data_IF_877807207343
#
_entry.id   IF_877807207343
#
_cell.length_a   1.000
_cell.length_b   1.000
_cell.length_c   1.000
_cell.angle_alpha   90.00
_cell.angle_beta   90.00
_cell.angle_gamma   90.00
#
_symmetry.space_group_name_H-M   'P 1'
#
loop_
_entity.id
_entity.type
_entity.pdbx_description
1 polymer ?
#
# COMPACT_ATOMS: atom_id res chain seq x y z
N UNK A 1 17.75 -31.11 40.43
CA UNK A 1 18.82 -31.29 39.43
C UNK A 1 17.60 -30.80 38.00
N UNK A 2 17.74 -30.00 37.92
CA UNK A 2 17.07 -29.27 36.64
C UNK A 2 17.45 -29.96 35.19
N UNK A 3 17.28 -30.80 34.37
CA UNK A 3 18.44 -31.44 33.08
C UNK A 3 17.60 -30.67 32.21
N UNK A 4 18.75 -29.29 31.93
CA UNK A 4 18.48 -28.43 30.69
C UNK A 4 18.16 -29.23 29.63
N UNK A 5 17.31 -28.87 28.87
CA UNK A 5 16.87 -29.30 27.60
C UNK A 5 17.67 -29.24 26.67
N UNK A 6 18.72 -29.55 25.31
CA UNK A 6 19.71 -29.39 24.74
C UNK A 6 18.84 -28.69 23.61
N UNK A 7 19.98 -27.64 23.65
CA UNK A 7 19.79 -26.61 22.46
C UNK A 7 19.59 -27.33 20.99
N UNK A 8 18.77 -27.69 20.39
CA UNK A 8 18.31 -28.23 19.01
C UNK A 8 18.74 -27.07 17.95
N UNK A 9 19.65 -26.76 17.25
CA UNK A 9 19.46 -25.85 16.09
C UNK A 9 19.59 -26.44 15.56
N UNK A 10 19.35 -27.65 14.91
CA UNK A 10 17.87 -27.85 13.62
C UNK A 10 16.57 -27.16 13.38
N UNK A 11 15.97 -27.32 14.44
CA UNK A 11 14.60 -26.95 15.05
C UNK A 11 14.81 -25.18 14.13
N UNK A 12 15.48 -24.57 14.68
CA UNK A 12 15.72 -23.16 14.03
C UNK A 12 15.97 -22.75 12.78
N UNK A 13 17.16 -23.86 12.22
CA UNK A 13 17.21 -23.91 10.81
C UNK A 13 16.26 -23.94 10.02
N UNK A 14 15.72 -25.48 10.13
CA UNK A 14 14.13 -25.28 9.66
C UNK A 14 13.14 -24.33 9.75
N UNK A 15 13.05 -23.84 10.40
CA UNK A 15 12.04 -22.52 10.49
C UNK A 15 12.73 -21.36 10.17
N UNK A 16 14.32 -20.93 10.06
CA UNK A 16 14.82 -20.39 8.92
C UNK A 16 13.81 -20.47 7.35
N UNK A 17 14.46 -21.45 7.13
CA UNK A 17 14.32 -22.20 5.93
C UNK A 17 12.87 -21.64 5.20
N UNK A 18 11.82 -22.41 6.25
CA UNK A 18 10.47 -22.38 6.15
C UNK A 18 10.34 -20.55 6.07
N UNK A 19 10.81 -19.82 6.78
CA UNK A 19 10.64 -18.12 6.58
C UNK A 19 11.41 -17.63 5.47
N UNK A 20 12.03 -17.96 5.06
CA UNK A 20 12.66 -17.65 3.82
C UNK A 20 11.72 -17.85 2.54
N UNK A 21 11.51 -19.03 2.39
CA UNK A 21 10.32 -19.71 1.56
C UNK A 21 8.98 -19.05 1.39
N UNK A 22 8.73 -18.57 3.00
CA UNK A 22 7.25 -17.68 2.46
C UNK A 22 7.87 -16.22 2.47
N UNK A 23 9.33 -15.73 2.38
CA UNK A 23 8.99 -14.33 1.98
C UNK A 23 9.61 -14.31 0.58
N UNK A 24 10.00 -15.59 -0.12
CA UNK A 24 10.22 -15.37 -1.68
C UNK A 24 8.53 -15.52 -2.25
N UNK A 25 8.08 -16.50 -1.80
CA UNK A 25 6.58 -16.47 -2.20
C UNK A 25 5.88 -15.53 -1.95
N UNK A 26 5.49 -15.03 -1.08
CA UNK A 26 4.90 -13.68 -0.49
C UNK A 26 5.20 -12.18 -1.27
N UNK A 27 7.01 -12.61 -1.92
CA UNK A 27 7.49 -11.21 -2.46
C UNK A 27 7.39 -11.85 -3.91
N UNK A 28 7.00 -12.48 -4.41
CA UNK A 28 7.03 -13.27 -5.82
C UNK A 28 6.55 -12.01 -6.76
N UNK A 29 6.10 -10.80 -6.48
CA UNK A 29 5.13 -10.01 -7.65
C UNK A 29 6.45 -9.26 -7.66
N UNK A 30 7.56 -8.97 -6.32
CA UNK A 30 8.47 -7.53 -6.44
C UNK A 30 9.55 -8.38 -7.07
N UNK A 31 9.71 -9.56 -7.79
CA UNK A 31 10.45 -9.82 -8.97
C UNK A 31 9.69 -9.13 -10.68
N UNK A 32 8.24 -9.60 -10.69
CA UNK A 32 8.18 -8.76 -12.13
C UNK A 32 8.26 -7.48 -12.04
N UNK A 33 7.96 -6.61 -11.35
CA UNK A 33 8.57 -5.12 -11.00
C UNK A 33 9.83 -4.75 -10.63
N UNK A 34 10.90 -5.55 -10.68
CA UNK A 34 12.65 -5.53 -10.51
C UNK A 34 12.99 -4.57 -11.28
N UNK A 35 12.37 -4.49 -13.25
CA UNK A 35 13.02 -3.58 -13.79
C UNK A 35 12.73 -2.06 -13.19
N UNK A 36 11.29 -1.94 -13.00
CA UNK A 36 10.63 -0.39 -12.63
C UNK A 36 11.52 0.25 -11.12
N UNK A 37 11.59 -1.04 -10.46
CA UNK A 37 12.46 -0.14 -9.16
C UNK A 37 13.86 0.15 -9.31
N UNK A 38 14.63 -0.57 -10.00
CA UNK A 38 15.95 -0.29 -10.85
C UNK A 38 15.66 1.04 -11.62
N UNK A 39 14.94 1.18 -12.69
CA UNK A 39 14.77 2.36 -13.37
C UNK A 39 14.45 3.61 -12.40
N UNK A 40 13.51 3.58 -11.54
CA UNK A 40 13.14 4.72 -10.64
C UNK A 40 14.65 4.44 -9.58
N UNK A 41 15.21 3.72 -8.81
CA UNK A 41 16.62 3.94 -8.49
C UNK A 41 17.65 4.69 -9.40
N UNK A 42 17.97 4.47 -10.21
CA UNK A 42 18.43 5.16 -11.22
C UNK A 42 18.34 4.96 -13.10
N UNK A 43 17.60 5.87 -13.17
CA UNK A 43 17.05 5.85 -14.27
C UNK A 43 18.41 6.39 -15.65
N UNK A 44 19.33 6.64 -15.07
CA UNK A 44 20.00 7.34 -15.83
C UNK A 44 21.41 6.56 -16.05
N UNK A 45 21.21 5.59 -15.81
CA UNK A 45 22.09 4.23 -15.99
C UNK A 45 21.60 2.83 -16.02
N UNK A 46 20.38 2.85 -15.94
CA UNK A 46 19.22 1.45 -16.46
C UNK A 46 19.61 1.05 -17.89
N UNK A 47 19.73 -0.09 -18.09
CA UNK A 47 20.36 -0.49 -19.64
C UNK A 47 18.86 -0.45 -20.14
N UNK A 48 18.50 0.55 -21.04
CA UNK A 48 17.27 0.32 -22.13
C UNK A 48 16.39 -1.02 -22.49
N UNK A 49 17.70 -1.86 -22.87
CA UNK A 49 17.09 -3.16 -22.99
C UNK A 49 16.60 -4.20 -22.18
N UNK A 50 16.66 -3.81 -21.27
CA UNK A 50 16.05 -4.86 -19.50
C UNK A 50 14.71 -3.62 -19.10
N UNK A 51 14.28 -2.05 -19.80
CA UNK A 51 13.13 -1.73 -19.71
C UNK A 51 11.86 -2.19 -20.28
N UNK A 52 10.98 -2.05 -19.99
CA UNK A 52 9.67 -2.38 -20.57
C UNK A 52 9.27 -1.63 -21.78
N UNK A 53 8.88 -2.13 -22.79
CA UNK A 53 9.01 -1.49 -24.52
C UNK A 53 8.34 -0.41 -24.29
N UNK A 54 7.27 0.20 -23.47
CA UNK A 54 6.62 1.11 -23.10
C UNK A 54 7.45 2.46 -22.74
N UNK A 55 8.12 2.27 -22.11
CA UNK A 55 9.05 3.27 -21.30
C UNK A 55 10.32 3.08 -21.92
N UNK A 56 10.98 2.46 -23.12
CA UNK A 56 12.51 2.54 -23.42
C UNK A 56 12.48 3.72 -24.47
N UNK A 57 11.76 4.65 -25.03
CA UNK A 57 11.98 5.85 -25.86
C UNK A 57 12.14 6.62 -24.85
N UNK A 58 10.93 6.77 -24.32
CA UNK A 58 11.36 7.98 -22.92
C UNK A 58 12.72 7.83 -22.18
N UNK A 59 13.15 6.91 -22.12
CA UNK A 59 14.21 6.42 -21.45
C UNK A 59 15.70 6.95 -21.79
N UNK A 60 15.38 6.93 -23.36
CA UNK A 60 16.61 7.24 -24.24
C UNK A 60 16.09 8.29 -24.33
N UNK A 61 15.33 9.19 -24.50
CA UNK A 61 15.48 10.57 -24.45
C UNK A 61 15.40 11.34 -23.06
N UNK A 62 15.46 10.81 -22.16
CA UNK A 62 15.73 11.03 -20.23
C UNK A 62 17.26 11.08 -20.64
N UNK A 63 18.12 9.97 -20.98
CA UNK A 63 19.33 9.24 -20.84
C UNK A 63 20.23 10.22 -21.46
N UNK A 64 19.58 11.20 -22.68
CA UNK A 64 20.57 11.60 -23.59
C UNK A 64 20.31 13.11 -22.82
N UNK A 65 19.37 13.50 -21.79
CA UNK A 65 19.08 14.94 -21.60
C UNK A 65 19.65 15.04 -20.50
N UNK A 66 21.40 15.92 -20.71
CA UNK A 66 21.97 16.43 -20.06
C UNK A 66 22.12 17.37 -18.98
N UNK A 67 20.83 17.99 -18.95
CA UNK A 67 20.47 19.06 -18.57
C UNK A 67 19.48 18.07 -16.64
N UNK A 68 18.69 17.27 -17.24
CA UNK A 68 18.10 16.53 -16.41
C UNK A 68 18.81 15.86 -15.66
N UNK A 69 19.87 14.88 -16.37
CA UNK A 69 21.15 14.12 -15.80
C UNK A 69 21.51 14.97 -14.90
N UNK A 70 21.94 16.37 -15.36
CA UNK A 70 23.11 16.80 -13.56
C UNK A 70 22.12 17.85 -12.91
N UNK A 71 20.70 17.85 -12.90
CA UNK A 71 19.88 18.03 -11.88
C UNK A 71 19.68 16.58 -11.44
N UNK A 72 19.65 15.38 -11.95
CA UNK A 72 19.61 14.48 -10.72
C UNK A 72 20.64 13.74 -10.35
N UNK A 73 22.05 14.33 -10.87
CA UNK A 73 23.29 14.36 -9.93
C UNK A 73 23.26 15.15 -8.74
N UNK A 74 22.61 16.48 -8.50
CA UNK A 74 22.64 17.39 -7.67
C UNK A 74 21.51 16.74 -6.48
N UNK A 75 20.69 16.49 -6.87
CA UNK A 75 19.60 15.56 -5.61
C UNK A 75 19.86 14.04 -5.63
N UNK A 76 20.75 13.52 -5.85
CA UNK A 76 21.06 12.16 -6.12
C UNK A 76 21.80 12.30 -3.85
N UNK A 77 21.20 10.96 -3.31
CA UNK A 77 21.37 10.91 -2.06
C UNK A 77 20.73 11.43 -1.44
N UNK A 78 19.96 12.21 -1.67
CA UNK A 78 18.66 13.43 -0.47
C UNK A 78 16.68 12.75 -0.99
N UNK A 79 16.84 12.03 -0.33
CA UNK A 79 15.18 10.90 -0.48
C UNK A 79 14.03 11.95 -0.95
N UNK A 80 14.45 13.14 -0.33
CA UNK A 80 12.91 14.04 -0.41
C UNK A 80 13.13 14.63 -1.82
N UNK A 81 14.28 15.21 -2.15
CA UNK A 81 14.34 16.05 -3.09
C UNK A 81 14.60 15.03 -4.56
N UNK A 82 15.06 14.03 -4.31
CA UNK A 82 14.90 12.70 -5.42
C UNK A 82 13.46 12.60 -5.71
N UNK A 83 12.55 12.46 -4.58
CA UNK A 83 11.33 11.80 -5.02
C UNK A 83 10.71 12.89 -5.36
N UNK A 84 10.88 14.50 -5.30
CA UNK A 84 10.39 15.84 -6.02
C UNK A 84 10.83 15.22 -7.43
N UNK A 85 11.89 15.37 -7.52
CA UNK A 85 12.32 15.70 -9.14
C UNK A 85 11.47 14.22 -10.40
N UNK A 86 11.93 13.21 -9.35
CA UNK A 86 11.09 12.20 -10.51
C UNK A 86 9.69 12.71 -10.82
N UNK A 87 8.82 12.92 -9.67
CA UNK A 87 7.51 13.38 -10.02
C UNK A 87 7.12 14.30 -10.94
N UNK A 88 7.77 15.47 -10.84
CA UNK A 88 8.12 16.66 -11.48
C UNK A 88 8.39 16.63 -12.87
N UNK A 89 8.79 15.63 -13.33
CA UNK A 89 9.78 15.14 -14.44
C UNK A 89 8.37 16.15 -15.54
N UNK A 90 9.31 17.00 -16.59
CA UNK A 90 8.65 17.25 -17.90
C UNK A 90 7.44 16.70 -18.48
N UNK A 91 6.44 17.02 -18.85
CA UNK A 91 5.54 16.60 -19.79
C UNK A 91 5.47 15.81 -20.76
N UNK A 92 6.80 16.24 -21.48
CA UNK A 92 7.43 15.13 -22.58
C UNK A 92 7.92 13.89 -22.28
N UNK A 93 7.65 13.71 -20.85
CA UNK A 93 7.88 12.30 -20.57
C UNK A 93 6.49 11.51 -19.98
N UNK A 94 5.05 11.06 -20.16
CA UNK A 94 3.91 10.83 -19.58
C UNK A 94 4.35 9.48 -19.16
N UNK A 95 4.51 8.73 -19.61
CA UNK A 95 4.75 7.35 -19.26
C UNK A 95 5.73 7.03 -17.98
N UNK A 96 7.11 7.76 -17.97
CA UNK A 96 7.93 7.37 -16.91
C UNK A 96 7.50 8.42 -16.02
N UNK A 97 7.05 9.67 -16.02
CA UNK A 97 6.01 10.51 -14.90
C UNK A 97 4.91 9.32 -14.15
N UNK A 98 4.28 8.96 -14.81
CA UNK A 98 2.94 8.01 -14.60
C UNK A 98 3.41 6.76 -13.69
N UNK A 99 4.50 5.70 -13.80
CA UNK A 99 5.63 5.23 -13.13
C UNK A 99 6.24 5.64 -11.91
N UNK A 100 7.02 7.04 -11.84
CA UNK A 100 7.63 7.36 -10.38
C UNK A 100 6.58 7.77 -9.86
N UNK A 101 5.05 8.11 -10.12
CA UNK A 101 4.23 8.39 -9.67
C UNK A 101 3.57 7.72 -8.74
N UNK A 102 3.02 6.07 -9.35
CA UNK A 102 2.85 4.87 -8.54
C UNK A 102 3.88 4.51 -7.89
N UNK A 103 5.12 4.23 -8.18
CA UNK A 103 6.58 4.08 -7.25
C UNK A 103 6.82 4.54 -6.23
N UNK A 104 7.04 6.23 -6.20
CA UNK A 104 6.97 6.83 -4.92
C UNK A 104 5.71 6.30 -3.73
N UNK A 105 5.73 5.83 -2.87
CA UNK A 105 4.86 5.73 -1.91
C UNK A 105 4.61 6.62 -1.52
N UNK A 106 3.55 7.11 -1.36
CA UNK A 106 3.41 8.86 -1.01
C UNK A 106 3.44 9.16 0.32
N UNK A 107 3.71 8.72 1.30
CA UNK A 107 3.98 9.14 2.99
C UNK A 107 4.37 7.67 3.50
N UNK A 108 6.05 8.02 4.11
CA UNK A 108 5.50 6.79 5.53
C UNK A 108 4.23 6.64 6.27
N UNK A 109 3.38 7.52 6.26
CA UNK A 109 2.22 7.49 6.47
C UNK A 109 1.06 6.25 6.47
N UNK A 110 0.85 6.41 5.08
CA UNK A 110 0.51 5.12 4.65
C UNK A 110 0.84 4.31 5.00
N UNK A 111 1.95 3.61 5.01
CA UNK A 111 2.89 2.46 5.58
C UNK A 111 2.72 2.43 6.96
N UNK A 112 2.68 3.31 7.92
CA UNK A 112 2.49 3.74 9.07
C UNK A 112 0.84 2.87 9.49
N UNK A 113 -0.14 3.79 8.88
CA UNK A 113 -1.50 3.61 8.81
C UNK A 113 -1.51 1.84 8.25
N UNK A 114 -1.28 1.09 7.05
CA UNK A 114 -1.09 -0.10 6.52
C UNK A 114 -1.03 -1.02 8.04
N UNK A 115 0.05 -0.84 8.25
CA UNK A 115 0.98 -1.52 9.31
C UNK A 115 0.39 -1.39 10.67
N UNK A 116 -0.34 -0.24 11.08
CA UNK A 116 -1.39 -0.30 12.27
C UNK A 116 -2.08 -0.94 11.93
N UNK A 117 -2.80 -0.84 10.85
CA UNK A 117 -4.54 -1.34 10.66
C UNK A 117 -4.16 -2.70 10.56
N UNK A 118 -3.45 -3.37 10.13
CA UNK A 118 -2.98 -4.88 10.00
C UNK A 118 -2.79 -5.56 11.44
N UNK A 119 -2.19 -4.81 11.83
CA UNK A 119 -1.57 -5.02 13.47
C UNK A 119 -2.95 -4.94 14.19
N UNK A 120 -3.58 -4.25 13.86
CA UNK A 120 -5.26 -3.82 14.81
C UNK A 120 -6.50 -5.21 14.51
N UNK A 121 -6.09 -5.56 13.41
CA UNK A 121 -7.15 -6.51 12.90
C UNK A 121 -6.79 -8.03 13.38
N UNK A 122 -5.17 -7.88 12.94
CA UNK A 122 -5.25 -9.38 13.44
C UNK A 122 -5.02 -9.24 14.86
N UNK A 123 -4.63 -8.47 15.67
CA UNK A 123 -5.30 -8.19 17.48
C UNK A 123 -6.43 -8.58 17.67
N UNK A 124 -7.41 -7.99 17.13
CA UNK A 124 -8.85 -8.12 17.38
C UNK A 124 -9.41 -9.58 16.78
N UNK A 125 -8.64 -10.19 15.54
CA UNK A 125 -9.14 -11.17 15.32
C UNK A 125 -8.07 -12.36 14.70
N UNK A 126 -7.97 -12.66 16.11
CA UNK A 126 -6.69 -13.41 16.79
C UNK A 126 -6.12 -14.90 15.47
N UNK A 127 -6.92 -15.65 15.06
CA UNK A 127 -7.04 -16.61 14.50
C UNK A 127 -8.02 -16.92 13.15
N UNK A 128 -8.77 -16.39 12.73
CA UNK A 128 -10.29 -16.06 11.73
C UNK A 128 -9.97 -15.30 10.07
N UNK A 129 -8.96 -14.72 10.36
CA UNK A 129 -9.01 -14.12 8.92
C UNK A 129 -8.22 -14.34 8.17
N UNK A 130 -8.95 -14.76 7.06
CA UNK A 130 -8.43 -15.45 5.70
C UNK A 130 -7.80 -14.23 5.00
N UNK A 131 -7.04 -14.15 4.06
CA UNK A 131 -6.06 -13.53 3.42
C UNK A 131 -6.70 -12.54 2.63
N UNK A 132 -8.28 -12.82 1.87
CA UNK A 132 -8.67 -12.15 1.15
C UNK A 132 -9.67 -11.10 2.09
N UNK A 133 -9.95 -11.39 3.07
CA UNK A 133 -10.97 -10.43 4.41
C UNK A 133 -9.82 -9.12 4.64
N UNK A 134 -8.64 -9.85 5.17
CA UNK A 134 -7.38 -8.92 5.55
C UNK A 134 -7.15 -7.88 4.37
N UNK A 135 -7.09 -8.06 3.51
CA UNK A 135 -6.67 -7.94 1.93
C UNK A 135 -7.73 -6.82 2.39
N UNK A 136 -9.32 -7.01 1.91
CA UNK A 136 -10.24 -6.04 2.21
C UNK A 136 -10.68 -5.10 2.84
N UNK A 137 -10.33 -5.57 4.13
CA UNK A 137 -10.43 -4.49 5.37
C UNK A 137 -9.06 -3.66 5.20
N UNK A 138 -7.81 -3.62 4.84
CA UNK A 138 -6.71 -2.76 4.48
C UNK A 138 -6.73 -2.16 3.49
N UNK A 139 -7.84 -2.51 2.56
CA UNK A 139 -8.23 -1.75 1.03
C UNK A 139 -9.27 -0.69 1.46
N UNK A 140 -10.18 -1.27 1.92
CA UNK A 140 -10.85 -0.10 2.85
C UNK A 140 -10.19 1.37 3.75
N UNK A 141 -9.15 0.44 4.58
CA UNK A 141 -9.24 1.35 5.86
C UNK A 141 -8.30 2.36 5.38
N UNK A 142 -7.61 1.90 4.22
CA UNK A 142 -6.25 2.93 3.51
C UNK A 142 -6.78 3.41 2.33
N UNK A 143 -7.53 3.61 1.49
CA UNK A 143 -8.30 4.28 0.47
C UNK A 143 -8.95 5.55 1.07
N UNK A 144 -8.37 7.15 0.69
CA UNK A 144 -8.73 8.17 0.68
C UNK A 144 -9.84 8.50 0.26
N UNK A 145 -10.22 8.06 -1.07
CA UNK A 145 -11.00 8.04 -1.67
C UNK A 145 -12.61 6.99 -2.11
N UNK A 146 -12.61 6.11 -1.22
CA UNK A 146 -13.81 5.35 -1.58
C UNK A 146 -14.92 5.39 -0.72
N UNK A 147 -16.04 5.95 -1.11
CA UNK A 147 -17.36 6.68 -0.57
C UNK A 147 -18.18 5.20 -0.81
N UNK A 148 -18.54 4.99 0.92
CA UNK A 148 -19.24 4.05 0.74
C UNK A 148 -20.85 4.60 0.05
N UNK A 149 -21.86 3.52 -0.98
CA UNK A 149 -22.57 3.36 -1.22
C UNK A 149 -23.73 3.24 -0.30
N UNK A 150 -24.05 4.15 0.59
CA UNK A 150 -25.18 4.29 1.48
C UNK A 150 -26.05 3.95 1.06
N UNK A 151 -26.68 4.16 -0.42
CA UNK A 151 -28.04 4.33 -0.66
C UNK A 151 -28.50 2.88 -0.98
N UNK A 152 -27.40 1.85 -1.74
CA UNK A 152 -27.34 0.69 -1.80
C UNK A 152 -27.49 -0.08 -0.40
N UNK A 153 -26.66 0.14 0.19
CA UNK A 153 -26.68 -0.71 1.28
C UNK A 153 -27.63 -0.86 2.34
N UNK A 154 -28.13 0.67 2.05
CA UNK A 154 -29.52 0.51 3.12
C UNK A 154 -30.73 0.16 2.17
N UNK A 155 -30.87 -0.18 0.84
CA UNK A 155 -31.78 -1.28 -0.27
C UNK A 155 -31.48 -2.42 0.92
N UNK A 156 -30.44 -2.76 0.36
CA UNK A 156 -30.09 -4.41 0.48
C UNK A 156 -30.23 -4.60 2.29
N UNK A 157 -30.11 -4.01 2.87
CA UNK A 157 -30.16 -4.30 4.61
C UNK A 157 -31.89 -4.11 5.10
N UNK A 158 -32.20 -3.68 4.14
CA UNK A 158 -34.03 -3.13 3.99
C UNK A 158 -34.36 -4.15 3.99
N UNK A 159 -33.86 -5.45 3.14
CA UNK A 159 -35.16 -6.42 2.78
C UNK A 159 -34.71 -7.54 4.13
N UNK A 160 -33.43 -7.49 4.96
CA UNK A 160 -33.73 -8.41 5.97
C UNK A 160 -33.99 -8.35 7.42
N UNK A 161 -34.79 -6.48 7.51
CA UNK A 161 -35.20 -6.22 8.31
C UNK A 161 -36.82 -6.72 8.42
N UNK A 162 -37.78 -7.00 6.74
CA UNK A 162 -38.95 -7.07 6.73
C UNK A 162 -39.06 -8.33 6.40
N UNK A 163 -38.22 -9.94 6.61
CA UNK A 163 -38.13 -10.68 6.98
C UNK A 163 -38.45 -11.32 7.82
N UNK A 164 -38.24 -10.72 9.30
CA UNK A 164 -38.06 -11.36 10.41
C UNK A 164 -39.18 -10.45 11.52
N UNK A 165 -39.23 -9.54 11.09
CA UNK A 165 -41.06 -8.72 11.84
C UNK A 165 -42.28 -8.56 11.52
N UNK A 166 -42.66 -9.72 11.39
CA UNK A 166 -44.09 -9.99 12.05
C UNK A 166 -44.06 -9.61 13.85
N UNK A 167 -44.81 -8.56 13.75
CA UNK A 167 -44.97 -8.32 15.45
C UNK A 167 -43.48 -7.54 16.02
N UNK A 168 -43.41 -6.14 15.92
CA UNK A 168 -43.81 -5.49 17.03
C UNK A 168 -43.76 -3.83 16.76
N UNK A 169 -44.44 -3.48 17.28
CA UNK A 169 -45.04 -1.91 16.95
C UNK A 169 -43.82 -1.24 16.93
N UNK A 170 -44.22 0.01 15.82
CA UNK A 170 -43.82 1.51 16.23
C UNK A 170 -43.74 2.39 17.37
N UNK A 171 -42.45 2.56 17.69
CA UNK A 171 -42.78 4.08 18.11
C UNK A 171 -40.87 5.02 17.49
N UNK A 172 -40.91 5.85 17.22
CA UNK A 172 -40.45 6.91 16.90
C UNK A 172 -39.88 7.71 17.88
N UNK A 173 -38.39 7.62 17.35
CA UNK A 173 -37.73 8.37 18.53
C UNK A 173 -36.56 9.04 18.03
N UNK A 174 -37.12 10.22 16.76
CA UNK A 174 -35.86 10.91 16.57
C UNK A 174 -35.54 11.87 17.72
N UNK A 175 -34.18 11.86 17.98
CA UNK A 175 -33.80 12.57 19.42
C UNK A 175 -32.12 12.46 19.24
N UNK A 176 -31.40 13.28 18.52
CA UNK A 176 -30.26 13.96 19.17
C UNK A 176 -28.73 13.00 19.78
N UNK A 177 -28.36 13.06 18.85
CA UNK A 177 -26.36 13.71 19.53
C UNK A 177 -26.04 13.65 17.93
N UNK A 178 -25.49 14.54 17.43
CA UNK A 178 -24.51 14.38 15.87
C UNK A 178 -23.74 15.72 16.63
N UNK A 179 -22.63 15.52 17.76
CA UNK A 179 -21.67 16.75 17.68
C UNK A 179 -20.20 15.29 18.27
N UNK A 180 -19.57 15.24 17.59
CA UNK A 180 -18.02 15.08 18.60
C UNK A 180 -17.22 14.84 16.99
N UNK A 181 -16.91 16.00 16.16
CA UNK A 181 -15.42 16.09 15.01
C UNK A 181 -15.88 17.39 14.85
N UNK A 182 -15.21 18.25 15.49
CA UNK A 182 -14.50 19.77 15.33
C UNK A 182 -13.64 20.59 15.83
N UNK A 183 -12.75 20.64 16.38
CA UNK A 183 -11.87 20.59 17.14
C UNK A 183 -10.46 19.82 16.83
N UNK A 184 -9.66 19.49 16.54
CA UNK A 184 -8.46 20.91 16.33
C UNK A 184 -7.94 20.22 14.97
N UNK A 185 -7.89 21.62 14.06
CA UNK A 185 -6.70 22.08 12.89
C UNK A 185 -7.34 23.01 12.34
N UNK A 186 -6.67 24.31 13.39
CA UNK A 186 -6.23 25.86 13.30
C UNK A 186 -5.07 26.09 14.28
N UNK A 187 -4.09 25.49 14.59
CA UNK A 187 -3.00 26.50 14.93
C UNK A 187 -1.81 26.05 14.39
#
# INVERSE_FOLDING_TARGET
>A
MDVGTPFSGEKYADAIVKLQEEFDHRFADFRTHRANFQIFADPFSFDVQDAPPVLQMELIDLQCNSELKAKFREVSGKADKLGQFLRELPPTFPELSRMFKRTIFGSTYLCEKLFSTMNFTKSKYTSKITDEHLQAILRVSIASSLKPNVVQLCKRKRCQVLAARSRLAFLCGFGSCQTIIRRDMLQ
#
